data_IF_441010830733
#
_entry.id   IF_441010830733
#
_cell.length_a   1.000
_cell.length_b   1.000
_cell.length_c   1.000
_cell.angle_alpha   90.00
_cell.angle_beta   90.00
_cell.angle_gamma   90.00
#
_symmetry.space_group_name_H-M   'P 1'
#
loop_
_entity.id
_entity.type
_entity.pdbx_description
1 polymer ?
#
# COMPACT_ATOMS: atom_id res chain seq x y z
N UNK A 1 35.31 0.04 -38.83
CA UNK A 1 33.68 0.99 -38.73
C UNK A 1 33.17 -0.52 -38.67
N UNK A 2 32.00 -0.34 -38.51
CA UNK A 2 31.51 0.53 -37.04
C UNK A 2 31.12 -0.65 -35.60
N UNK A 3 31.12 0.37 -35.28
CA UNK A 3 30.97 -0.30 -33.66
C UNK A 3 29.14 -0.88 -33.46
N UNK A 4 28.84 -1.23 -33.16
CA UNK A 4 27.13 -2.00 -32.69
C UNK A 4 26.85 -1.52 -31.28
N UNK A 5 26.85 0.26 -31.25
CA UNK A 5 26.58 0.20 -29.87
C UNK A 5 24.76 0.58 -29.48
N UNK A 6 24.66 -0.75 -28.44
CA UNK A 6 23.63 -0.51 -27.85
C UNK A 6 23.37 0.09 -26.99
N UNK A 7 22.57 1.48 -26.53
CA UNK A 7 23.04 2.54 -25.84
C UNK A 7 23.35 2.43 -24.41
N UNK A 8 24.37 3.15 -24.19
CA UNK A 8 24.93 3.34 -22.77
C UNK A 8 24.58 4.53 -23.19
N UNK A 9 23.75 5.50 -21.96
CA UNK A 9 23.93 6.64 -21.60
C UNK A 9 25.03 7.04 -20.09
N UNK A 10 25.65 8.02 -20.31
CA UNK A 10 26.73 8.21 -19.64
C UNK A 10 26.82 8.33 -18.19
N UNK A 11 25.81 8.36 -17.13
CA UNK A 11 25.36 7.75 -15.85
C UNK A 11 25.30 6.30 -15.39
N UNK A 12 25.48 5.36 -16.19
CA UNK A 12 25.28 4.16 -15.95
C UNK A 12 26.22 3.11 -16.61
N UNK A 13 26.77 2.60 -15.49
CA UNK A 13 27.80 1.11 -15.86
C UNK A 13 27.33 0.26 -17.25
N UNK A 14 27.50 0.34 -18.38
CA UNK A 14 27.08 -0.45 -19.54
C UNK A 14 27.54 -2.14 -18.77
N UNK A 15 25.82 -2.50 -18.81
CA UNK A 15 25.82 -4.07 -18.66
C UNK A 15 26.64 -4.58 -19.63
N UNK A 16 27.05 -4.65 -20.20
CA UNK A 16 27.46 -5.09 -21.36
C UNK A 16 29.41 -5.51 -21.36
N UNK A 17 29.82 -4.55 -20.27
CA UNK A 17 31.13 -4.42 -20.19
C UNK A 17 31.77 -6.08 -19.40
N UNK A 18 32.06 -6.55 -20.05
CA UNK A 18 32.91 -8.11 -20.15
C UNK A 18 34.86 -7.93 -19.77
N UNK A 19 35.36 -8.36 -18.69
CA UNK A 19 36.75 -8.84 -18.69
C UNK A 19 36.91 -10.11 -18.51
N UNK A 20 37.16 -10.90 -19.61
CA UNK A 20 37.49 -12.11 -19.47
C UNK A 20 36.51 -13.69 -19.74
N UNK A 21 36.93 -14.73 -20.59
CA UNK A 21 35.61 -15.52 -20.74
C UNK A 21 34.94 -15.57 -19.49
N UNK A 22 35.40 -15.93 -18.16
CA UNK A 22 34.18 -16.39 -17.08
C UNK A 22 33.61 -15.15 -17.27
N UNK A 23 33.83 -13.82 -16.78
CA UNK A 23 32.90 -12.55 -16.58
C UNK A 23 32.15 -12.64 -17.50
N UNK A 24 32.65 -13.26 -19.22
CA UNK A 24 31.43 -13.34 -20.29
C UNK A 24 30.41 -14.39 -19.82
N UNK A 25 30.79 -14.97 -19.04
CA UNK A 25 29.86 -16.42 -19.16
C UNK A 25 28.89 -15.80 -18.35
N UNK A 26 29.06 -15.69 -16.73
CA UNK A 26 28.40 -15.39 -16.07
C UNK A 26 27.50 -14.03 -16.44
N UNK A 27 27.49 -12.95 -16.78
CA UNK A 27 27.18 -11.64 -17.67
C UNK A 27 26.35 -12.52 -18.50
N UNK A 28 26.56 -13.56 -19.38
CA UNK A 28 25.15 -14.16 -20.37
C UNK A 28 24.50 -14.81 -19.47
N UNK A 29 24.85 -15.20 -18.46
CA UNK A 29 23.98 -16.27 -17.68
C UNK A 29 22.80 -15.20 -16.84
N UNK A 30 23.26 -13.80 -16.18
CA UNK A 30 22.58 -13.30 -15.71
C UNK A 30 21.46 -12.63 -17.09
N UNK A 31 22.11 -12.35 -17.94
CA UNK A 31 21.03 -11.82 -19.09
C UNK A 31 20.30 -12.66 -19.19
N UNK A 32 20.48 -13.89 -19.61
CA UNK A 32 19.55 -15.22 -20.03
C UNK A 32 18.06 -14.94 -18.96
N UNK A 33 18.64 -15.14 -17.38
CA UNK A 33 17.69 -15.39 -16.58
C UNK A 33 17.05 -13.98 -16.65
N UNK A 34 17.51 -12.78 -16.54
CA UNK A 34 16.88 -11.90 -16.67
C UNK A 34 16.12 -11.05 -17.94
N UNK A 35 16.58 -12.29 -19.03
CA UNK A 35 15.31 -11.97 -20.24
C UNK A 35 14.02 -12.33 -20.10
N UNK A 36 13.27 -11.69 -20.63
CA UNK A 36 11.87 -11.71 -20.55
C UNK A 36 11.00 -13.11 -20.97
N UNK A 37 11.77 -13.52 -22.20
CA UNK A 37 11.72 -15.02 -22.57
C UNK A 37 11.74 -16.06 -22.24
N UNK A 38 12.32 -15.81 -20.69
CA UNK A 38 12.71 -17.31 -20.79
C UNK A 38 11.95 -17.23 -18.75
N UNK A 39 10.79 -16.20 -18.69
CA UNK A 39 10.42 -15.53 -17.57
C UNK A 39 8.52 -16.02 -17.97
N UNK A 40 8.24 -16.26 -19.32
CA UNK A 40 6.98 -16.43 -20.30
C UNK A 40 6.69 -18.00 -20.67
N UNK A 41 5.47 -18.46 -19.55
CA UNK A 41 5.32 -19.93 -20.02
C UNK A 41 4.14 -20.18 -21.46
N UNK A 42 4.47 -19.14 -22.10
CA UNK A 42 3.86 -18.63 -23.40
C UNK A 42 4.75 -18.36 -24.65
N UNK A 43 4.70 -19.10 -25.41
CA UNK A 43 5.80 -19.04 -26.93
C UNK A 43 5.92 -17.36 -27.63
N UNK A 44 6.52 -16.35 -27.47
CA UNK A 44 6.38 -14.88 -27.75
C UNK A 44 6.98 -14.97 -29.40
N UNK A 45 6.20 -14.78 -30.17
CA UNK A 45 6.62 -14.79 -31.43
C UNK A 45 6.30 -13.20 -31.98
N UNK A 46 7.62 -12.87 -32.47
CA UNK A 46 8.10 -11.03 -32.89
C UNK A 46 7.36 -10.96 -34.15
N UNK A 47 5.85 -10.22 -34.14
CA UNK A 47 4.86 -10.12 -34.99
C UNK A 47 5.72 -9.07 -36.38
N UNK A 48 6.99 -8.71 -35.74
CA UNK A 48 7.70 -7.61 -36.86
C UNK A 48 6.90 -6.30 -37.07
N UNK A 49 5.79 -6.05 -36.24
CA UNK A 49 4.81 -4.91 -36.17
C UNK A 49 5.24 -4.16 -35.29
N UNK A 50 5.24 -3.05 -35.00
CA UNK A 50 5.25 -2.37 -33.76
C UNK A 50 4.40 -2.10 -33.54
N UNK A 51 4.27 -2.34 -31.87
CA UNK A 51 3.19 -2.76 -30.89
C UNK A 51 2.20 -1.27 -31.21
N UNK A 52 0.98 -1.36 -32.04
CA UNK A 52 0.16 -0.53 -32.03
C UNK A 52 -0.25 0.33 -30.54
N UNK A 53 0.23 1.23 -30.82
CA UNK A 53 0.16 2.48 -29.37
C UNK A 53 -1.68 2.18 -29.19
N UNK A 54 -1.66 1.95 -27.58
CA UNK A 54 -3.11 2.14 -27.91
C UNK A 54 -3.79 3.80 -27.54
N UNK A 55 -4.76 3.96 -28.55
CA UNK A 55 -5.30 4.94 -28.80
C UNK A 55 -5.55 4.83 -27.38
N UNK A 56 -4.98 6.02 -26.50
CA UNK A 56 -5.69 6.16 -25.30
C UNK A 56 -7.13 7.13 -25.03
N UNK A 57 -8.49 6.38 -24.75
CA UNK A 57 -9.69 6.61 -24.52
C UNK A 57 -9.61 8.44 -24.50
N UNK A 58 -10.47 8.98 -25.36
CA UNK A 58 -10.81 10.50 -25.10
C UNK A 58 -11.30 11.03 -23.71
N UNK A 59 -10.70 12.12 -23.13
CA UNK A 59 -10.27 12.45 -21.89
C UNK A 59 -11.62 13.15 -21.83
N UNK A 60 -12.73 13.03 -21.21
CA UNK A 60 -14.38 13.41 -21.28
C UNK A 60 -14.24 14.14 -20.39
N UNK A 61 -13.01 15.21 -19.80
CA UNK A 61 -13.32 16.15 -18.95
C UNK A 61 -14.72 16.37 -17.66
N UNK A 62 -14.27 15.27 -17.23
CA UNK A 62 -15.60 14.95 -16.27
C UNK A 62 -14.23 14.98 -15.10
N UNK A 63 -15.17 15.74 -14.01
CA UNK A 63 -14.05 15.64 -12.93
C UNK A 63 -13.95 13.86 -11.87
N UNK A 64 -12.70 13.49 -11.55
CA UNK A 64 -12.63 12.27 -11.71
C UNK A 64 -11.65 12.10 -10.28
N UNK A 65 -11.66 11.30 -9.03
CA UNK A 65 -11.40 11.33 -8.29
C UNK A 65 -10.66 9.40 -8.16
N UNK A 66 -9.79 8.82 -7.64
CA UNK A 66 -9.31 7.92 -7.16
C UNK A 66 -8.86 7.96 -6.14
N UNK A 67 -8.54 6.88 -5.47
CA UNK A 67 -8.16 6.68 -4.08
C UNK A 67 -7.33 5.42 -4.65
N UNK A 68 -5.94 5.44 -4.05
CA UNK A 68 -4.71 4.11 -4.26
C UNK A 68 -4.42 4.00 -3.16
N UNK A 69 -4.43 3.00 -3.00
CA UNK A 69 -4.28 2.21 -1.60
C UNK A 69 -3.26 1.25 -1.76
N UNK A 70 -1.93 1.59 -1.32
CA UNK A 70 -0.54 0.40 -1.17
C UNK A 70 -0.80 -0.16 0.06
N UNK A 71 -1.13 -1.67 0.51
CA UNK A 71 -1.38 -2.25 1.41
C UNK A 71 0.08 -2.96 1.49
N UNK A 72 1.05 -2.38 2.29
CA UNK A 72 2.37 -3.12 2.54
C UNK A 72 2.05 -4.62 3.41
N UNK A 73 1.55 -5.40 3.02
CA UNK A 73 1.20 -7.20 3.77
C UNK A 73 2.59 -7.46 4.44
N UNK A 74 3.59 -6.73 4.76
CA UNK A 74 4.94 -7.27 6.14
C UNK A 74 5.81 -6.36 4.87
N UNK A 75 6.49 -6.67 5.35
CA UNK A 75 8.28 -6.17 4.58
C UNK A 75 8.34 -4.48 4.89
N UNK A 76 7.35 -4.18 5.42
CA UNK A 76 7.62 -2.60 5.69
C UNK A 76 8.38 -2.52 7.17
N UNK A 77 9.63 -1.75 7.51
CA UNK A 77 9.94 -1.64 8.77
C UNK A 77 9.42 -0.14 9.62
N UNK A 78 8.61 -0.38 10.19
CA UNK A 78 7.66 1.43 10.38
C UNK A 78 8.76 1.95 11.06
N UNK A 79 9.47 0.74 12.32
CA UNK A 79 10.06 2.19 12.64
C UNK A 79 11.25 3.13 12.16
N UNK A 80 11.83 2.50 10.93
CA UNK A 80 12.62 3.17 10.03
C UNK A 80 12.01 4.09 9.27
N UNK A 81 10.68 3.72 8.79
CA UNK A 81 9.55 4.77 7.86
C UNK A 81 10.17 6.23 8.70
N UNK A 82 9.48 6.37 10.05
CA UNK A 82 9.21 7.12 10.80
C UNK A 82 10.14 7.09 12.10
N UNK A 83 10.87 7.95 12.31
CA UNK A 83 11.99 7.96 13.51
C UNK A 83 11.77 8.58 14.29
N UNK A 84 11.41 9.12 15.47
CA UNK A 84 11.29 10.06 16.89
C UNK A 84 13.14 10.42 16.56
N UNK A 85 12.76 11.90 16.26
CA UNK A 85 14.66 12.77 15.86
C UNK A 85 14.30 13.82 17.11
N UNK A 86 13.56 15.19 17.16
CA UNK A 86 14.24 16.08 18.27
C UNK A 86 12.90 16.33 18.77
N UNK A 87 13.12 17.32 19.93
CA UNK A 87 12.17 18.18 20.66
C UNK A 87 11.25 17.15 21.59
N UNK A 88 11.63 15.85 21.60
CA UNK A 88 10.99 15.07 22.68
C UNK A 88 10.60 15.17 24.13
N UNK A 89 9.99 14.62 24.79
CA UNK A 89 9.56 15.28 25.85
C UNK A 89 11.43 14.92 27.50
N UNK A 90 11.12 16.19 27.67
CA UNK A 90 12.67 15.76 29.03
C UNK A 90 11.49 15.05 30.19
N UNK A 91 12.30 13.53 30.53
CA UNK A 91 12.06 13.07 31.89
C UNK A 91 11.58 11.38 31.44
N UNK A 92 11.28 11.11 30.46
CA UNK A 92 11.35 9.98 29.55
C UNK A 92 12.74 9.68 29.28
N UNK A 93 13.14 8.49 29.72
CA UNK A 93 14.71 8.24 30.25
C UNK A 93 16.15 8.15 29.12
N UNK A 94 15.40 8.64 27.97
CA UNK A 94 16.63 9.19 26.97
C UNK A 94 16.12 9.58 25.49
N UNK A 95 16.59 10.28 25.42
CA UNK A 95 15.53 11.64 23.97
C UNK A 95 15.14 10.16 23.45
N UNK A 96 14.00 10.34 22.45
CA UNK A 96 12.98 9.07 22.03
C UNK A 96 14.26 8.69 20.43
N UNK A 97 15.11 9.39 20.16
CA UNK A 97 15.86 8.61 18.70
C UNK A 97 17.19 7.83 19.57
N UNK A 98 17.79 8.13 20.98
CA UNK A 98 18.86 7.10 21.13
C UNK A 98 18.53 5.97 21.99
N UNK A 99 16.85 6.22 22.53
CA UNK A 99 16.10 5.05 22.78
C UNK A 99 15.70 3.95 21.27
N UNK A 100 15.65 5.15 20.12
CA UNK A 100 15.32 4.34 18.99
C UNK A 100 16.75 3.66 18.46
N UNK A 101 17.82 3.84 18.48
CA UNK A 101 19.17 3.51 17.93
C UNK A 101 19.70 2.49 19.24
N UNK A 102 19.31 2.68 19.93
CA UNK A 102 19.42 1.63 21.01
C UNK A 102 18.74 0.61 20.74
N UNK A 103 17.42 0.67 20.77
CA UNK A 103 16.60 -0.80 20.39
C UNK A 103 16.56 -1.28 18.78
N UNK A 104 17.16 -0.50 18.30
CA UNK A 104 17.34 -1.29 16.81
C UNK A 104 18.80 -1.72 16.33
N UNK A 105 19.86 -1.00 17.32
CA UNK A 105 21.16 -1.30 17.17
C UNK A 105 21.70 -1.00 15.50
N UNK A 106 22.22 -1.80 15.06
CA UNK A 106 22.97 -2.13 13.77
C UNK A 106 22.01 -1.61 12.53
N UNK A 107 20.68 -1.83 12.70
CA UNK A 107 19.89 -1.61 11.80
C UNK A 107 19.31 0.04 12.30
N UNK A 108 19.84 0.98 12.99
CA UNK A 108 19.27 2.42 13.14
C UNK A 108 19.93 2.92 11.83
N UNK A 109 18.74 4.17 11.63
CA UNK A 109 19.15 4.89 10.70
C UNK A 109 19.87 6.24 11.44
N UNK A 110 20.99 6.30 10.73
CA UNK A 110 21.67 7.99 11.62
C UNK A 110 20.99 9.15 11.69
N UNK A 111 20.90 9.87 12.35
CA UNK A 111 19.70 11.11 12.79
C UNK A 111 20.23 11.93 11.60
N UNK A 112 21.70 12.09 11.30
CA UNK A 112 21.32 13.21 10.62
C UNK A 112 20.98 12.92 8.79
N UNK A 113 21.03 11.58 8.70
CA UNK A 113 20.39 10.97 7.14
C UNK A 113 18.96 11.19 7.44
N UNK A 114 17.88 11.51 8.18
CA UNK A 114 16.92 11.65 8.69
C UNK A 114 15.81 13.09 7.89
N UNK A 115 15.12 12.75 7.05
CA UNK A 115 14.13 13.79 6.58
C UNK A 115 13.33 14.51 7.24
N UNK A 116 13.45 15.83 8.05
CA UNK A 116 13.02 16.37 9.01
C UNK A 116 11.41 16.53 8.69
N UNK A 117 10.61 15.81 9.69
CA UNK A 117 8.56 16.16 9.43
C UNK A 117 8.72 16.81 10.83
N UNK A 118 8.99 18.10 11.03
CA UNK A 118 8.69 18.90 11.86
C UNK A 118 6.87 18.76 12.20
N UNK A 119 6.23 18.75 13.39
CA UNK A 119 5.02 18.68 13.63
C UNK A 119 4.24 19.78 13.66
N UNK A 120 3.07 20.29 13.41
CA UNK A 120 2.26 21.33 13.08
C UNK A 120 1.90 21.05 14.27
N UNK A 121 1.71 22.53 15.08
CA UNK A 121 1.17 22.85 16.68
C UNK A 121 -0.20 22.38 16.82
N UNK A 122 -0.56 21.94 17.64
CA UNK A 122 -1.99 21.19 18.18
C UNK A 122 -2.28 19.98 17.27
N UNK A 123 -1.51 19.59 16.32
CA UNK A 123 -1.94 17.84 16.13
C UNK A 123 -1.64 16.77 16.65
N UNK A 124 -0.98 17.25 17.86
CA UNK A 124 -0.72 15.63 18.29
C UNK A 124 -0.40 16.37 20.40
N UNK A 125 -0.68 15.59 21.32
CA UNK A 125 -0.02 16.20 22.67
C UNK A 125 1.57 16.55 22.43
N UNK A 126 1.79 18.01 23.72
CA UNK A 126 3.06 18.26 22.95
C UNK A 126 4.41 17.07 23.87
N UNK A 127 4.02 16.60 24.31
CA UNK A 127 4.54 15.26 25.11
C UNK A 127 5.32 14.39 24.03
N UNK A 128 4.60 13.81 23.20
CA UNK A 128 5.51 13.17 22.48
C UNK A 128 7.38 13.18 21.46
N UNK A 129 6.78 14.14 20.61
CA UNK A 129 8.28 14.95 19.80
C UNK A 129 7.94 16.33 18.95
N UNK A 130 8.85 16.86 18.97
CA UNK A 130 8.57 18.08 17.97
C UNK A 130 8.90 17.87 16.73
N UNK A 131 9.91 16.98 16.00
CA UNK A 131 10.27 16.25 14.98
C UNK A 131 10.42 15.06 15.01
N UNK A 132 9.56 14.52 13.89
CA UNK A 132 10.38 13.01 13.25
C UNK A 132 10.87 12.92 12.36
N UNK A 133 11.56 11.89 12.14
CA UNK A 133 12.77 11.61 10.68
C UNK A 133 11.57 11.01 9.87
N UNK A 134 11.84 10.86 7.97
CA UNK A 134 10.98 10.07 7.79
C UNK A 134 12.36 9.35 6.83
N UNK A 135 12.70 8.32 6.39
CA UNK A 135 13.47 7.48 6.05
C UNK A 135 14.22 8.61 4.90
N UNK A 136 15.21 8.04 4.16
CA UNK A 136 16.11 9.03 3.60
C UNK A 136 15.86 8.68 2.14
N UNK A 137 15.21 7.52 2.00
CA UNK A 137 14.82 7.14 0.28
C UNK A 137 13.19 7.43 -0.02
N UNK A 138 12.96 8.51 0.92
CA UNK A 138 11.25 8.81 0.55
C UNK A 138 11.10 10.57 0.83
N UNK A 139 11.57 11.02 -0.18
CA UNK A 139 11.77 12.22 -0.30
C UNK A 139 10.59 12.59 -1.28
N UNK A 140 10.22 12.00 -1.78
CA UNK A 140 8.68 12.82 -2.68
C UNK A 140 7.48 12.57 -1.42
N UNK A 141 7.98 12.00 -0.77
CA UNK A 141 6.65 11.79 0.33
C UNK A 141 7.48 12.52 1.16
N UNK A 142 7.87 13.01 1.61
CA UNK A 142 8.42 14.36 2.45
C UNK A 142 7.89 16.06 1.72
N UNK A 143 8.44 15.86 0.59
CA UNK A 143 7.57 16.74 -0.22
C UNK A 143 6.65 17.18 -0.51
N UNK A 144 5.50 16.24 -0.32
CA UNK A 144 4.10 15.79 -0.26
C UNK A 144 3.83 16.66 1.09
N UNK A 145 4.40 16.04 1.68
CA UNK A 145 4.11 16.24 3.32
C UNK A 145 4.38 17.81 3.75
N UNK A 146 5.56 18.33 3.32
CA UNK A 146 5.77 20.01 3.32
C UNK A 146 4.82 20.68 2.61
N UNK A 147 4.30 20.23 1.32
CA UNK A 147 3.23 20.66 0.17
C UNK A 147 1.65 21.14 1.03
N UNK A 148 1.65 20.52 2.57
CA UNK A 148 0.24 20.31 2.75
C UNK A 148 -0.63 19.38 1.93
N UNK A 149 0.04 18.14 0.97
CA UNK A 149 -1.20 17.17 0.54
C UNK A 149 -1.09 15.56 0.92
N UNK A 150 0.15 15.74 2.37
CA UNK A 150 0.11 14.59 2.61
C UNK A 150 0.43 14.77 4.38
N UNK A 151 -0.28 13.67 5.16
CA UNK A 151 -0.16 13.29 6.40
C UNK A 151 0.25 12.01 6.65
N UNK A 152 0.76 11.82 7.97
CA UNK A 152 1.03 10.62 8.64
C UNK A 152 0.39 10.32 9.79
N UNK A 153 0.00 9.25 9.67
CA UNK A 153 -0.38 8.85 10.80
C UNK A 153 -0.10 7.77 11.97
N UNK A 154 0.43 8.14 12.99
CA UNK A 154 1.45 6.89 13.64
C UNK A 154 0.22 6.15 14.46
N UNK A 155 0.78 5.33 15.55
CA UNK A 155 0.61 4.70 16.93
C UNK A 155 -1.19 4.28 16.27
N UNK A 156 -1.30 3.94 15.22
CA UNK A 156 -2.55 3.42 14.71
C UNK A 156 -2.82 1.86 14.99
N UNK A 157 -3.59 1.38 15.65
CA UNK A 157 -3.84 0.05 15.83
C UNK A 157 -5.35 -0.12 15.78
N UNK A 158 -5.88 -1.40 15.97
CA UNK A 158 -6.91 -2.50 16.14
C UNK A 158 -7.65 -2.14 17.27
N UNK A 159 -7.07 -1.39 18.03
CA UNK A 159 -8.29 -1.58 19.27
C UNK A 159 -9.69 -0.82 19.75
N UNK A 160 -10.28 -1.50 19.97
CA UNK A 160 -12.48 -1.20 19.79
C UNK A 160 -12.01 0.07 20.82
N UNK A 161 -11.29 0.36 21.80
CA UNK A 161 -11.46 1.37 22.56
C UNK A 161 -10.28 1.34 23.72
N UNK A 162 -9.57 2.96 24.02
CA UNK A 162 -8.23 2.97 25.29
C UNK A 162 -8.08 1.68 26.12
N UNK A 163 -7.31 0.87 25.59
CA UNK A 163 -6.78 -0.66 26.61
C UNK A 163 -5.83 -0.26 27.58
N UNK A 164 -5.37 -0.61 29.05
CA UNK A 164 -4.35 -0.64 29.31
C UNK A 164 -3.87 -2.59 29.37
N UNK A 165 -2.50 -2.86 29.52
CA UNK A 165 -1.81 -3.86 29.64
C UNK A 165 -2.51 -4.87 30.66
N UNK A 166 -3.17 -4.62 31.68
CA UNK A 166 -3.13 -4.99 32.90
C UNK A 166 -5.05 -5.52 32.88
N UNK A 167 -5.76 -4.52 31.80
CA UNK A 167 -7.16 -4.36 31.27
C UNK A 167 -6.64 -5.75 30.38
N UNK A 168 -5.94 -5.59 29.20
CA UNK A 168 -5.54 -7.15 28.49
C UNK A 168 -5.14 -7.85 29.05
N UNK A 169 -4.92 -8.09 30.23
CA UNK A 169 -4.28 -9.22 30.71
C UNK A 169 -5.02 -10.05 32.17
N UNK A 170 -6.34 -8.82 32.02
CA UNK A 170 -7.23 -9.61 32.68
C UNK A 170 -8.11 -10.84 32.54
N UNK A 171 -8.33 -11.93 33.08
CA UNK A 171 -9.20 -12.74 33.09
C UNK A 171 -10.56 -12.57 32.54
N UNK A 172 -10.93 -11.55 32.96
CA UNK A 172 -12.25 -10.85 32.11
C UNK A 172 -12.38 -9.77 32.13
N UNK A 173 -11.86 -9.01 30.84
CA UNK A 173 -11.36 -7.71 30.41
C UNK A 173 -12.62 -7.33 30.77
N UNK A 174 -12.67 -6.09 31.85
CA UNK A 174 -13.37 -4.91 31.52
C UNK A 174 -13.70 -4.13 30.42
N UNK A 175 -12.88 -3.94 29.66
CA UNK A 175 -13.00 -3.66 28.33
C UNK A 175 -12.91 -4.68 26.85
N UNK A 176 -13.84 -3.94 25.43
CA UNK A 176 -14.00 -4.47 24.64
C UNK A 176 -12.46 -4.63 23.95
N UNK A 177 -11.93 -5.96 23.61
CA UNK A 177 -11.01 -6.61 22.56
C UNK A 177 -11.32 -7.13 21.15
N UNK A 178 -10.24 -6.44 20.79
CA UNK A 178 -10.53 -7.31 19.42
C UNK A 178 -10.35 -8.54 18.71
N UNK A 179 -11.01 -8.92 17.73
CA UNK A 179 -10.40 -10.09 17.45
C UNK A 179 -9.25 -10.69 17.40
N UNK A 180 -8.56 -11.65 18.31
CA UNK A 180 -7.68 -12.47 17.87
C UNK A 180 -6.21 -11.41 18.40
N UNK A 181 -6.34 -10.64 18.96
CA UNK A 181 -5.40 -9.78 19.25
C UNK A 181 -3.69 -10.25 18.98
N UNK A 182 -2.70 -9.68 18.45
CA UNK A 182 -1.54 -9.87 17.79
C UNK A 182 -1.18 -11.17 16.87
N UNK A 183 -2.57 -11.70 16.07
CA UNK A 183 -2.83 -12.57 15.49
C UNK A 183 -2.50 -11.55 13.96
N UNK A 184 -1.47 -12.04 13.34
CA UNK A 184 -1.36 -11.16 11.71
C UNK A 184 -2.67 -11.26 10.62
N UNK A 185 -2.75 -12.66 10.77
CA UNK A 185 -4.05 -12.77 9.84
C UNK A 185 -4.97 -12.13 9.77
N UNK A 186 -5.91 -12.08 11.21
CA UNK A 186 -6.97 -11.61 11.77
C UNK A 186 -6.72 -9.71 11.40
N UNK A 187 -5.78 -9.54 12.11
CA UNK A 187 -4.92 -8.14 12.33
C UNK A 187 -5.21 -7.09 10.73
N UNK A 188 -4.72 -8.24 9.84
CA UNK A 188 -4.88 -7.51 8.61
C UNK A 188 -5.92 -7.10 7.84
N UNK A 189 -6.79 -8.40 8.55
CA UNK A 189 -8.48 -8.28 7.53
C UNK A 189 -9.19 -6.86 8.27
N UNK A 190 -9.05 -6.99 9.34
CA UNK A 190 -9.62 -5.94 10.18
C UNK A 190 -8.96 -4.61 10.39
N UNK A 191 -7.86 -3.91 9.88
CA UNK A 191 -7.02 -3.08 8.99
C UNK A 191 -7.90 -2.69 8.19
N UNK A 192 -8.10 -3.72 7.26
CA UNK A 192 -8.51 -3.54 5.88
C UNK A 192 -10.38 -3.33 6.08
N UNK A 193 -10.57 -3.76 6.80
CA UNK A 193 -12.14 -3.53 7.02
C UNK A 193 -12.52 -2.31 7.98
N UNK A 194 -11.24 -1.87 8.76
CA UNK A 194 -12.11 -0.86 9.51
C UNK A 194 -12.89 -0.88 10.46
N UNK A 195 -12.90 -1.89 11.19
CA UNK A 195 -13.80 -2.30 11.66
C UNK A 195 -13.25 -3.40 13.14
N UNK A 196 -13.38 -3.04 13.99
CA UNK A 196 -12.41 -3.70 15.16
C UNK A 196 -12.57 -4.89 15.91
N UNK A 197 -14.03 -4.59 16.25
CA UNK A 197 -15.01 -5.76 16.80
C UNK A 197 -15.10 -6.50 15.54
N UNK A 198 -15.10 -6.78 14.64
CA UNK A 198 -15.31 -8.01 13.85
C UNK A 198 -14.73 -8.33 12.68
N UNK A 199 -14.02 -9.24 12.35
CA UNK A 199 -12.64 -9.89 11.40
C UNK A 199 -13.72 -10.34 9.96
N UNK A 200 -15.03 -10.35 10.13
CA UNK A 200 -15.62 -10.44 8.95
C UNK A 200 -16.77 -9.58 8.43
N UNK A 201 -15.95 -8.52 8.96
CA UNK A 201 -16.72 -7.22 8.30
C UNK A 201 -16.48 -7.09 6.80
N UNK A 202 -17.19 -6.41 5.93
CA UNK A 202 -16.67 -5.97 4.70
C UNK A 202 -15.42 -4.80 4.96
N UNK A 203 -14.62 -4.89 3.25
CA UNK A 203 -13.65 -3.70 3.47
C UNK A 203 -14.16 -1.96 2.98
N UNK A 204 -13.21 -1.71 4.07
CA UNK A 204 -13.91 0.03 4.32
C UNK A 204 -13.90 0.69 2.49
N UNK A 205 -13.04 -0.15 1.98
CA UNK A 205 -13.30 0.57 0.18
C UNK A 205 -14.46 0.18 -0.64
N UNK A 206 -14.78 -1.38 -0.19
CA UNK A 206 -15.83 -1.80 -0.45
C UNK A 206 -16.96 -1.45 -0.14
N UNK A 207 -17.33 -0.74 0.85
CA UNK A 207 -18.57 -0.47 1.74
C UNK A 207 -18.41 0.92 1.49
N UNK A 208 -17.20 2.22 1.13
CA UNK A 208 -17.05 3.13 0.22
C UNK A 208 -17.76 3.13 -1.09
N UNK A 209 -17.28 2.21 -1.91
CA UNK A 209 -17.75 1.99 -3.14
C UNK A 209 -19.46 1.81 -3.21
N UNK A 210 -20.32 0.54 -2.46
CA UNK A 210 -21.46 0.47 -2.36
C UNK A 210 -22.04 1.90 -2.03
N UNK A 211 -21.96 2.27 -0.68
CA UNK A 211 -22.26 3.54 -0.58
C UNK A 211 -22.53 4.92 -1.40
N UNK A 212 -21.39 4.76 -2.19
CA UNK A 212 -21.14 6.08 -2.89
C UNK A 212 -22.20 5.05 -4.88
N UNK A 213 -22.58 3.73 -5.18
CA UNK A 213 -23.54 3.46 -5.82
C UNK A 213 -24.97 3.71 -5.50
N UNK A 214 -25.13 3.53 -3.93
CA UNK A 214 -26.18 2.88 -3.49
C UNK A 214 -27.44 4.28 -3.81
N UNK A 215 -28.69 3.82 -4.32
CA UNK A 215 -30.15 4.29 -4.87
C UNK A 215 -30.98 3.61 -3.74
N UNK A 216 -30.67 3.32 -2.41
CA UNK A 216 -31.66 3.03 -1.66
C UNK A 216 -32.50 4.52 -1.41
N UNK A 217 -32.19 5.78 -1.77
CA UNK A 217 -32.93 6.75 -1.82
C UNK A 217 -34.40 6.44 -3.11
N UNK A 218 -35.18 5.10 -3.40
CA UNK A 218 -36.33 5.07 -3.89
C UNK A 218 -37.03 6.53 -3.92
N UNK A 219 -37.13 7.61 -5.11
CA UNK A 219 -38.12 8.50 -5.42
C UNK A 219 -39.33 7.88 -4.60
N UNK A 220 -39.95 8.30 -3.57
CA UNK A 220 -40.88 7.86 -3.32
C UNK A 220 -42.02 8.19 -4.39
N UNK A 221 -42.89 6.71 -4.82
CA UNK A 221 -43.75 6.71 -6.15
C UNK A 221 -43.13 6.20 -7.17
N UNK A 222 -41.94 5.42 -7.36
CA UNK A 222 -41.39 5.33 -8.49
C UNK A 222 -41.23 3.50 -8.49
N UNK A 223 -41.54 2.52 -9.43
CA UNK A 223 -40.88 1.51 -9.69
C UNK A 223 -39.89 0.80 -10.28
N UNK A 224 -39.07 1.54 -10.61
CA UNK A 224 -37.63 1.46 -11.19
C UNK A 224 -36.51 2.24 -9.74
N UNK A 225 -35.13 1.27 -9.82
CA UNK A 225 -34.15 1.95 -9.10
C UNK A 225 -33.93 3.15 -9.20
N UNK A 226 -33.70 4.03 -8.82
CA UNK A 226 -33.00 5.38 -9.45
C UNK A 226 -31.59 4.98 -9.88
N UNK A 227 -30.96 5.53 -11.22
CA UNK A 227 -29.69 5.31 -11.58
C UNK A 227 -28.54 5.49 -10.35
N UNK A 228 -27.72 5.22 -9.95
CA UNK A 228 -26.18 5.40 -9.01
C UNK A 228 -26.11 6.83 -9.13
N UNK A 229 -25.85 7.66 -8.00
CA UNK A 229 -25.51 9.07 -8.15
C UNK A 229 -24.15 9.44 -8.79
N UNK A 230 -23.41 8.01 -8.37
CA UNK A 230 -21.58 8.41 -9.21
C UNK A 230 -21.70 6.97 -9.97
N UNK A 231 -21.00 7.21 -10.84
CA UNK A 231 -20.04 6.41 -11.63
C UNK A 231 -18.56 5.88 -10.93
N UNK A 232 -19.17 4.51 -10.32
CA UNK A 232 -17.30 3.93 -9.58
C UNK A 232 -17.06 2.67 -9.63
N UNK A 233 -15.65 2.54 -9.95
CA UNK A 233 -14.98 1.64 -9.79
C UNK A 233 -13.88 1.18 -9.07
N UNK A 234 -13.73 -0.18 -8.89
CA UNK A 234 -12.92 -1.09 -7.93
C UNK A 234 -11.75 -1.96 -8.57
N UNK A 235 -10.74 -1.87 -8.44
CA UNK A 235 -9.54 -2.53 -8.97
C UNK A 235 -8.36 -3.08 -7.88
N UNK A 236 -8.12 -4.41 -8.18
CA UNK A 236 -6.94 -4.75 -7.33
C UNK A 236 -6.35 -5.62 -8.34
N UNK A 237 -4.35 -5.09 -7.96
CA UNK A 237 -3.64 -6.09 -8.77
C UNK A 237 -2.98 -7.09 -8.10
N UNK A 238 -3.77 -7.51 -6.85
CA UNK A 238 -3.67 -8.10 -5.55
C UNK A 238 -4.95 -9.10 -4.93
N UNK A 239 -5.06 -9.86 -6.05
CA UNK A 239 -6.04 -10.65 -6.19
C UNK A 239 -7.32 -10.11 -5.29
N UNK A 240 -8.28 -10.72 -4.91
CA UNK A 240 -9.58 -10.16 -4.22
C UNK A 240 -8.91 -10.01 -2.56
N UNK A 241 -8.28 -8.41 -2.17
CA UNK A 241 -8.45 -7.97 -0.82
C UNK A 241 -9.73 -8.01 0.02
N UNK A 242 -9.14 -7.77 1.25
CA UNK A 242 -10.54 -7.50 2.21
C UNK A 242 -11.03 -6.47 2.20
N UNK A 243 -9.75 -5.49 1.95
CA UNK A 243 -10.52 -4.09 1.67
C UNK A 243 -11.42 -3.35 0.71
N UNK A 244 -11.24 -4.43 -0.05
CA UNK A 244 -12.12 -3.93 -1.55
C UNK A 244 -13.85 -5.40 -1.50
N UNK A 245 -13.97 -6.01 -0.19
CA UNK A 245 -14.76 -7.18 -0.23
C UNK A 245 -15.82 -5.95 0.38
N UNK A 246 -17.21 -6.10 -0.62
CA UNK A 246 -18.21 -5.62 -0.38
C UNK A 246 -19.47 -6.49 -1.32
N UNK A 247 -20.51 -5.43 -1.42
CA UNK A 247 -21.41 -6.29 -2.10
C UNK A 247 -21.65 -6.61 -3.52
N UNK A 248 -20.65 -5.72 -4.19
CA UNK A 248 -19.66 -5.72 -5.19
C UNK A 248 -18.22 -6.14 -5.43
N UNK A 249 -18.11 -7.28 -5.95
CA UNK A 249 -16.83 -7.93 -6.23
C UNK A 249 -15.73 -6.75 -7.53
N UNK A 250 -14.57 -6.29 -6.76
CA UNK A 250 -13.89 -5.27 -7.67
C UNK A 250 -13.38 -6.14 -9.05
N UNK A 251 -13.00 -5.45 -9.55
CA UNK A 251 -12.13 -5.84 -10.80
C UNK A 251 -10.34 -6.27 -10.35
N UNK A 252 -10.21 -7.68 -10.53
CA UNK A 252 -9.00 -7.86 -10.00
C UNK A 252 -7.90 -7.98 -11.54
N UNK A 253 -7.01 -7.59 -11.31
CA UNK A 253 -5.88 -7.69 -12.70
C UNK A 253 -5.20 -9.09 -12.24
N UNK A 254 -4.93 -9.82 -13.06
CA UNK A 254 -3.87 -11.12 -12.83
C UNK A 254 -2.68 -11.10 -13.77
N UNK A 255 -1.88 -12.21 -13.59
CA UNK A 255 -1.09 -12.16 -14.68
C UNK A 255 -1.48 -12.20 -15.86
N UNK A 256 -2.46 -12.78 -16.20
CA UNK A 256 -3.36 -12.74 -17.75
C UNK A 256 -4.37 -11.84 -17.90
N UNK A 257 -4.45 -10.33 -16.83
CA UNK A 257 -5.28 -9.31 -17.38
C UNK A 257 -6.41 -9.21 -16.36
N UNK A 258 -7.40 -8.56 -16.55
CA UNK A 258 -8.46 -7.89 -16.31
C UNK A 258 -9.32 -9.38 -15.88
N UNK A 259 -9.28 -10.04 -14.72
CA UNK A 259 -10.98 -11.07 -14.20
C UNK A 259 -12.10 -10.42 -13.87
N UNK A 260 -13.18 -9.85 -14.98
CA UNK A 260 -14.24 -9.75 -14.43
C UNK A 260 -14.97 -11.00 -13.44
N UNK A 261 -15.08 -11.04 -12.19
CA UNK A 261 -15.78 -11.78 -11.33
C UNK A 261 -17.42 -11.90 -11.62
N UNK A 262 -17.92 -11.87 -13.06
CA UNK A 262 -19.27 -11.87 -12.97
C UNK A 262 -20.00 -12.55 -12.52
N UNK A 263 -19.40 -13.90 -12.41
CA UNK A 263 -19.94 -15.26 -12.20
C UNK A 263 -19.98 -15.63 -11.08
N UNK A 264 -19.99 -15.43 -9.56
CA UNK A 264 -20.74 -15.95 -8.14
C UNK A 264 -21.74 -15.96 -8.08
N UNK A 265 -23.01 -15.19 -8.83
CA UNK A 265 -24.22 -15.41 -8.37
C UNK A 265 -24.24 -16.71 -8.90
N UNK A 266 -24.23 -17.14 -10.07
CA UNK A 266 -24.17 -18.00 -11.06
C UNK A 266 -23.71 -19.69 -10.27
N UNK A 267 -22.84 -19.41 -9.09
CA UNK A 267 -21.75 -20.70 -8.32
C UNK A 267 -22.32 -20.92 -7.11
N UNK A 268 -23.63 -20.49 -6.77
CA UNK A 268 -24.47 -21.20 -6.24
C UNK A 268 -25.12 -21.86 -6.89
N UNK A 269 -24.99 -23.31 -7.00
CA UNK A 269 -26.20 -24.53 -6.96
C UNK A 269 -26.32 -24.77 -5.93
N UNK A 270 -27.42 -25.67 -5.49
CA UNK A 270 -28.11 -25.56 -4.07
C UNK A 270 -27.94 -27.14 -4.03
N UNK A 271 -26.74 -27.41 -2.42
CA UNK A 271 -26.92 -28.39 -2.18
C UNK A 271 -26.09 -28.13 -0.40
#
# INVERSE_FOLDING_TARGET
GGGNTGGCEAASRCLCAVRGDQHAFERTAELLVTSPEFHATSATEPSGTPRQEEVPPPFLDRPYKAIVVLFLNGGSDSWNLVVPKDGCQPGQSRTNYEQYQRLRGGVALEKESLLDLPIPSGTQPRDVCQTFGLHPALPEVKRLYDNGVAALLTNVGTLVEPTTKSQYQAKNPPVELPPSLFAHNTQVKVTQSVHAQSDVAFGVLGRIHDAMRNTDQQPAGGSAPAPPPYRVGAYSLAGLPKILEGEKAPFIIGNEGIVRLNRYATLRDPL
#
